data_IF_239756395806
#
_entry.id   IF_239756395806
#
_cell.length_a   1.000
_cell.length_b   1.000
_cell.length_c   1.000
_cell.angle_alpha   90.00
_cell.angle_beta   90.00
_cell.angle_gamma   90.00
#
_symmetry.space_group_name_H-M   'P 1'
#
loop_
_entity.id
_entity.type
_entity.pdbx_description
1 polymer ?
#
# COMPACT_ATOMS: atom_id res chain seq x y z
N UNK A 1 -12.53 15.35 -21.62
CA UNK A 1 -11.15 14.56 -21.41
C UNK A 1 -11.52 13.85 -20.18
N UNK A 2 -10.76 12.51 -19.83
CA UNK A 2 -11.34 11.68 -18.69
C UNK A 2 -10.17 12.14 -17.19
N UNK A 3 -10.94 12.46 -16.13
CA UNK A 3 -10.13 12.51 -15.10
C UNK A 3 -8.73 12.30 -14.84
N UNK A 4 -8.45 10.66 -15.35
CA UNK A 4 -6.97 10.43 -15.55
C UNK A 4 -6.15 11.20 -16.79
N UNK A 5 -6.75 11.62 -17.59
CA UNK A 5 -5.92 12.38 -18.74
C UNK A 5 -5.68 13.14 -18.14
N UNK A 6 -6.56 13.78 -17.42
CA UNK A 6 -5.95 15.69 -16.15
C UNK A 6 -4.87 15.57 -15.41
N UNK A 7 -4.76 14.49 -15.10
CA UNK A 7 -4.40 14.33 -14.23
C UNK A 7 -2.72 13.92 -14.69
N UNK A 8 -2.49 12.83 -15.35
CA UNK A 8 -1.32 12.29 -16.38
C UNK A 8 -0.74 13.81 -17.10
N UNK A 9 -1.63 14.48 -17.46
CA UNK A 9 -1.09 15.96 -18.22
C UNK A 9 -0.69 16.93 -17.43
N UNK A 10 -1.24 16.91 -16.02
CA UNK A 10 -0.63 17.71 -14.91
C UNK A 10 0.57 17.17 -14.67
N UNK A 11 0.88 15.87 -14.63
CA UNK A 11 1.93 15.23 -13.95
C UNK A 11 3.17 15.99 -15.00
N UNK A 12 2.65 15.46 -16.31
CA UNK A 12 4.26 15.87 -17.02
C UNK A 12 4.42 17.11 -17.57
N UNK A 13 3.23 18.37 -17.28
CA UNK A 13 3.64 19.18 -17.11
C UNK A 13 4.28 19.80 -15.78
N UNK A 14 4.03 19.29 -14.82
CA UNK A 14 4.59 19.75 -13.83
C UNK A 14 6.24 19.15 -13.74
N UNK A 15 6.49 18.11 -14.22
CA UNK A 15 7.74 17.10 -14.43
C UNK A 15 8.31 18.51 -15.37
N UNK A 16 7.84 18.44 -16.47
CA UNK A 16 8.73 19.77 -17.39
C UNK A 16 8.83 20.95 -16.96
N UNK A 17 7.90 21.79 -16.25
CA UNK A 17 8.72 22.86 -15.80
C UNK A 17 9.24 22.85 -14.39
N UNK A 18 9.62 21.71 -13.60
CA UNK A 18 10.36 21.51 -12.47
C UNK A 18 12.17 21.20 -12.84
N UNK A 19 12.09 20.41 -14.23
CA UNK A 19 13.01 20.63 -15.27
C UNK A 19 14.01 21.75 -15.31
N UNK A 20 12.87 22.58 -16.24
CA UNK A 20 12.95 23.61 -16.71
C UNK A 20 13.65 24.67 -15.89
N UNK A 21 12.84 24.59 -14.68
CA UNK A 21 12.92 25.59 -13.49
C UNK A 21 14.85 25.35 -13.32
N UNK A 22 15.00 24.15 -12.89
CA UNK A 22 15.95 23.79 -11.75
C UNK A 22 17.15 24.38 -13.18
N UNK A 23 17.14 24.48 -14.74
CA UNK A 23 18.26 24.46 -15.25
C UNK A 23 17.94 25.84 -15.49
N UNK A 24 17.06 26.89 -15.82
CA UNK A 24 17.45 27.99 -16.15
C UNK A 24 17.59 28.99 -15.08
N UNK A 25 16.93 28.54 -13.67
CA UNK A 25 17.31 29.73 -12.26
C UNK A 25 17.39 29.12 -11.27
N UNK A 26 18.17 28.20 -11.15
CA UNK A 26 18.67 27.66 -10.09
C UNK A 26 17.99 28.29 -8.82
N UNK A 27 18.73 29.41 -8.29
CA UNK A 27 18.37 29.93 -7.04
C UNK A 27 16.82 30.33 -6.66
N UNK A 28 16.29 30.67 -8.04
CA UNK A 28 14.62 30.94 -7.83
C UNK A 28 13.82 29.65 -8.08
N UNK A 29 14.74 28.53 -8.55
CA UNK A 29 13.38 27.27 -8.53
C UNK A 29 13.94 26.18 -7.34
N UNK A 30 14.83 26.52 -6.40
CA UNK A 30 15.04 26.26 -4.99
C UNK A 30 13.91 26.53 -4.34
N UNK A 31 13.79 28.20 -4.08
CA UNK A 31 12.77 28.77 -3.49
C UNK A 31 11.80 28.11 -3.87
N UNK A 32 11.10 28.19 -5.14
CA UNK A 32 9.88 27.59 -5.58
C UNK A 32 9.57 26.21 -5.06
N UNK A 33 10.71 25.05 -5.29
CA UNK A 33 10.66 23.87 -5.08
C UNK A 33 10.46 23.77 -3.41
N UNK A 34 10.80 24.46 -2.53
CA UNK A 34 10.43 24.72 -1.29
C UNK A 34 9.37 24.88 -0.98
N UNK A 35 8.70 26.01 -1.43
CA UNK A 35 7.13 25.75 -1.00
C UNK A 35 6.19 24.96 -1.72
N UNK A 36 6.51 24.48 -3.26
CA UNK A 36 5.74 23.20 -3.33
C UNK A 36 6.01 22.08 -2.46
N UNK A 37 6.94 21.68 -2.09
CA UNK A 37 7.39 20.74 -1.33
C UNK A 37 6.70 20.51 0.19
N UNK A 38 6.15 22.21 0.65
CA UNK A 38 5.26 22.09 1.90
C UNK A 38 3.98 21.85 1.46
N UNK A 39 3.69 22.26 0.18
CA UNK A 39 1.91 22.02 -0.47
C UNK A 39 2.20 20.80 -1.03
N UNK A 40 3.17 20.16 -1.11
CA UNK A 40 2.97 18.71 -1.59
C UNK A 40 3.33 17.60 -0.38
N UNK A 41 3.76 17.89 0.75
CA UNK A 41 4.14 17.33 1.98
C UNK A 41 2.72 17.05 2.85
N UNK A 42 2.04 18.57 2.74
CA UNK A 42 0.42 18.61 2.96
C UNK A 42 -0.64 17.71 2.23
N UNK A 43 -0.63 17.84 1.33
CA UNK A 43 -1.04 16.94 0.55
C UNK A 43 -1.29 15.58 0.56
N UNK A 44 0.26 14.73 0.75
CA UNK A 44 0.60 13.77 1.00
C UNK A 44 -0.06 13.45 2.66
N UNK A 45 0.83 13.95 3.43
CA UNK A 45 -0.16 13.60 4.81
C UNK A 45 -1.80 13.86 5.27
N UNK A 46 -2.37 14.51 4.31
CA UNK A 46 -3.93 14.37 4.23
C UNK A 46 -4.02 13.29 3.64
N UNK A 47 -3.50 12.68 2.52
CA UNK A 47 -4.00 11.36 2.07
C UNK A 47 -4.26 10.40 3.03
N UNK A 48 -2.71 10.33 3.70
CA UNK A 48 -2.08 9.26 4.64
C UNK A 48 -2.72 9.01 5.70
N UNK A 49 -3.34 10.25 6.62
CA UNK A 49 -4.14 10.28 7.42
C UNK A 49 -5.83 9.99 7.03
N UNK A 50 -5.96 9.51 6.00
CA UNK A 50 -7.21 8.45 5.39
C UNK A 50 -7.07 7.31 5.13
N UNK A 51 -5.65 6.47 4.94
CA UNK A 51 -5.44 5.73 4.60
C UNK A 51 -5.70 4.79 4.99
N UNK A 52 -5.16 4.61 6.75
CA UNK A 52 -5.37 3.95 7.81
C UNK A 52 -6.50 3.38 8.76
N UNK A 53 -7.55 4.55 8.63
CA UNK A 53 -8.96 4.14 8.76
C UNK A 53 -9.62 3.65 7.80
N UNK A 54 -9.24 4.07 6.84
CA UNK A 54 -10.04 3.97 5.82
C UNK A 54 -9.66 2.28 5.41
N UNK A 55 -8.54 1.63 5.44
CA UNK A 55 -7.78 0.60 4.91
C UNK A 55 -8.54 -0.60 6.39
N UNK A 56 -8.45 0.07 7.82
CA UNK A 56 -9.25 -1.01 8.71
C UNK A 56 -10.22 -0.85 8.02
N UNK A 57 -11.46 -0.25 8.20
CA UNK A 57 -12.84 -0.01 8.03
C UNK A 57 -13.19 -1.10 6.66
N UNK A 58 -12.24 -0.82 5.81
CA UNK A 58 -12.78 -1.78 4.26
C UNK A 58 -12.74 -3.40 4.91
N UNK A 59 -11.32 -3.73 5.18
CA UNK A 59 -10.91 -5.14 6.03
C UNK A 59 -12.17 -5.76 6.74
N UNK A 60 -12.80 -4.85 7.70
CA UNK A 60 -13.55 -4.94 8.76
C UNK A 60 -15.13 -5.48 7.94
N UNK A 61 -14.95 -4.18 7.62
CA UNK A 61 -16.85 -4.65 6.24
C UNK A 61 -16.69 -5.80 5.41
N UNK A 62 -15.62 -6.13 4.77
CA UNK A 62 -15.20 -7.06 3.88
C UNK A 62 -15.53 -8.54 4.39
N UNK A 63 -14.86 -8.57 5.48
CA UNK A 63 -14.47 -10.05 6.16
C UNK A 63 -15.52 -9.92 6.89
N UNK A 64 -16.83 -9.48 7.85
CA UNK A 64 -18.28 -9.42 7.45
C UNK A 64 -18.84 -9.51 6.76
N UNK A 65 -18.69 -9.14 5.55
CA UNK A 65 -20.00 -9.44 4.33
C UNK A 65 -19.33 -10.65 3.93
N UNK A 66 -18.22 -11.05 3.72
CA UNK A 66 -17.92 -12.64 3.38
C UNK A 66 -18.18 -13.65 3.96
N UNK A 67 -18.17 -13.75 5.44
CA UNK A 67 -18.34 -14.58 6.61
C UNK A 67 -20.05 -14.89 6.51
N UNK A 68 -20.61 -13.68 6.25
CA UNK A 68 -21.96 -13.62 5.89
C UNK A 68 -22.23 -14.05 4.69
N UNK A 69 -21.55 -14.13 3.57
CA UNK A 69 -21.68 -14.87 2.65
C UNK A 69 -21.25 -16.10 2.22
N UNK A 70 -20.28 -16.34 3.10
CA UNK A 70 -19.80 -18.08 3.12
C UNK A 70 -20.63 -18.77 4.08
N UNK A 71 -21.72 -18.11 4.57
CA UNK A 71 -23.02 -19.28 5.58
C UNK A 71 -23.93 -19.30 4.36
N UNK A 72 -24.24 -18.74 2.96
CA UNK A 72 -24.99 -18.92 2.38
C UNK A 72 -24.38 -20.10 1.05
N UNK A 73 -23.11 -20.87 1.44
CA UNK A 73 -23.02 -22.26 0.66
C UNK A 73 -21.81 -22.35 -0.14
N UNK A 74 -21.36 -23.81 -0.60
CA UNK A 74 -20.60 -23.73 -1.35
C UNK A 74 -19.78 -22.83 -2.27
N UNK A 75 -20.66 -21.84 -3.04
CA UNK A 75 -20.31 -20.85 -3.95
C UNK A 75 -19.27 -20.23 -3.50
N UNK A 76 -19.24 -19.38 -2.02
CA UNK A 76 -18.70 -18.26 -1.67
C UNK A 76 -16.18 -19.62 -1.57
N UNK A 77 -16.80 -20.65 -0.96
CA UNK A 77 -15.82 -21.43 -0.66
C UNK A 77 -14.67 -21.02 -2.43
N UNK A 78 -15.55 -21.67 -3.34
CA UNK A 78 -15.50 -21.62 -4.73
C UNK A 78 -14.70 -20.40 -5.65
N UNK A 79 -15.41 -19.22 -4.75
CA UNK A 79 -14.87 -17.98 -5.47
C UNK A 79 -13.41 -17.97 -4.58
N UNK A 80 -13.50 -17.92 -2.75
CA UNK A 80 -12.30 -18.07 -2.38
C UNK A 80 -11.31 -18.59 -3.05
N UNK A 81 -11.62 -20.03 -3.15
CA UNK A 81 -10.38 -21.35 -3.96
C UNK A 81 -9.79 -20.33 -5.05
N UNK A 82 -10.53 -20.19 -6.17
CA UNK A 82 -10.19 -19.31 -7.56
C UNK A 82 -9.44 -18.41 -7.03
N UNK A 83 -10.07 -17.05 -6.37
CA UNK A 83 -8.90 -16.04 -6.12
C UNK A 83 -7.50 -16.37 -5.68
N UNK A 84 -7.50 -16.93 -4.67
CA UNK A 84 -6.03 -17.80 -4.22
C UNK A 84 -5.54 -18.62 -5.45
N UNK A 85 -6.05 -19.46 -6.41
CA UNK A 85 -5.08 -19.64 -7.33
C UNK A 85 -4.92 -18.86 -8.20
N UNK A 86 -5.70 -17.65 -8.62
CA UNK A 86 -4.70 -16.70 -9.54
C UNK A 86 -4.26 -15.74 -9.53
N UNK A 87 -4.07 -15.45 -7.77
CA UNK A 87 -3.03 -14.97 -6.99
C UNK A 87 -1.76 -15.56 -7.01
N UNK A 88 -1.65 -16.88 -6.46
CA UNK A 88 -0.78 -18.06 -6.84
C UNK A 88 -0.05 -17.79 -7.89
N UNK A 89 -1.09 -18.17 -9.25
CA UNK A 89 -0.42 -18.45 -10.72
C UNK A 89 0.20 -17.16 -10.98
N UNK A 90 -0.29 -15.80 -10.77
CA UNK A 90 0.19 -14.60 -11.15
C UNK A 90 1.65 -14.23 -10.28
N UNK A 91 1.76 -14.75 -9.22
CA UNK A 91 2.88 -15.03 -8.20
C UNK A 91 4.37 -15.28 -9.08
N UNK A 92 3.60 -16.91 -9.54
CA UNK A 92 4.49 -18.19 -9.92
C UNK A 92 4.91 -17.73 -11.52
N UNK A 93 4.40 -16.83 -12.46
CA UNK A 93 4.42 -16.33 -13.93
C UNK A 93 5.29 -14.78 -13.34
N UNK A 94 5.14 -14.69 -12.37
CA UNK A 94 6.36 -13.15 -12.00
C UNK A 94 7.61 -13.33 -11.83
N UNK A 95 7.46 -14.62 -10.68
CA UNK A 95 8.86 -14.81 -10.10
C UNK A 95 9.66 -16.01 -11.61
N UNK A 96 9.35 -16.39 -12.04
CA UNK A 96 9.53 -16.88 -13.70
C UNK A 96 9.64 -15.88 -14.84
N UNK A 97 8.72 -14.82 -15.22
CA UNK A 97 9.00 -14.34 -15.87
C UNK A 97 10.11 -12.95 -16.06
N UNK A 98 9.96 -12.34 -14.77
CA UNK A 98 11.10 -11.59 -14.67
C UNK A 98 12.80 -11.81 -14.67
N UNK A 99 13.47 -13.09 -13.89
CA UNK A 99 14.57 -13.51 -14.02
C UNK A 99 14.79 -13.60 -15.62
N UNK A 100 13.69 -14.24 -16.43
CA UNK A 100 14.11 -14.53 -17.92
C UNK A 100 14.14 -13.10 -19.04
N UNK A 101 13.09 -12.27 -18.45
CA UNK A 101 13.18 -11.11 -19.30
C UNK A 101 14.54 -10.67 -18.74
N UNK A 102 15.38 -10.13 -17.27
CA UNK A 102 15.96 -9.52 -17.03
C UNK A 102 17.15 -10.90 -17.85
N UNK A 103 17.05 -11.81 -18.35
CA UNK A 103 18.26 -12.24 -19.18
C UNK A 103 18.08 -12.15 -20.68
N UNK A 104 17.34 -12.14 -21.18
CA UNK A 104 17.05 -11.91 -22.28
C UNK A 104 17.46 -10.30 -22.76
N UNK A 105 17.25 -9.34 -21.71
CA UNK A 105 17.10 -8.00 -22.08
C UNK A 105 18.57 -7.44 -20.80
N UNK A 106 19.51 -7.90 -20.90
CA UNK A 106 20.70 -6.94 -19.69
C UNK A 106 20.84 -6.14 -19.93
N UNK A 107 20.69 -5.21 -18.51
CA UNK A 107 20.70 -4.15 -18.34
C UNK A 107 21.95 -3.51 -18.89
N UNK A 108 22.24 -2.54 -19.63
CA UNK A 108 23.87 -1.96 -19.83
C UNK A 108 24.81 -2.18 -18.85
N UNK A 109 25.98 -2.37 -18.67
CA UNK A 109 26.91 -1.95 -17.67
C UNK A 109 27.01 -0.77 -17.02
N UNK A 110 26.78 0.24 -17.83
CA UNK A 110 27.29 1.72 -17.57
C UNK A 110 25.38 1.83 -16.47
N UNK A 111 24.50 1.46 -16.52
CA UNK A 111 23.35 1.54 -16.23
C UNK A 111 23.16 1.01 -14.90
N UNK A 112 23.67 -0.18 -14.90
CA UNK A 112 24.14 -1.17 -13.69
C UNK A 112 25.02 -0.61 -12.35
N UNK A 113 26.00 0.05 -13.07
CA UNK A 113 27.49 0.87 -12.28
C UNK A 113 26.47 2.09 -11.50
N UNK A 114 25.75 2.95 -12.63
CA UNK A 114 25.57 4.09 -12.01
C UNK A 114 24.45 4.01 -10.76
N UNK A 115 23.12 2.95 -11.02
CA UNK A 115 22.44 2.39 -9.95
C UNK A 115 22.73 2.05 -8.67
N UNK A 116 24.13 1.04 -8.88
CA UNK A 116 25.00 1.06 -7.72
C UNK A 116 25.72 1.95 -7.25
N UNK A 117 25.85 2.86 -7.23
CA UNK A 117 26.58 4.32 -7.25
C UNK A 117 25.59 5.23 -6.56
N UNK A 118 24.19 5.04 -7.13
CA UNK A 118 23.43 6.06 -6.50
C UNK A 118 23.12 5.35 -4.88
N UNK A 119 23.23 3.84 -5.38
CA UNK A 119 22.31 3.13 -4.03
C UNK A 119 24.04 3.05 -3.04
N UNK A 120 25.07 3.45 -3.27
CA UNK A 120 26.27 3.12 -2.00
C UNK A 120 25.96 4.17 -0.90
N UNK A 121 25.39 5.97 -1.51
CA UNK A 121 24.57 7.04 -0.60
C UNK A 121 23.55 6.12 0.14
N UNK A 122 22.79 5.44 -0.03
CA UNK A 122 21.72 4.86 1.02
C UNK A 122 22.43 3.91 1.99
N UNK A 123 22.17 4.69 3.19
CA UNK A 123 22.61 3.41 4.83
C UNK A 123 22.08 1.76 4.12
N UNK A 124 23.37 1.19 4.29
CA UNK A 124 23.09 -0.52 3.69
C UNK A 124 21.87 -1.17 4.92
N UNK A 125 21.36 -1.15 3.46
CA UNK A 125 20.25 -1.73 4.24
C UNK A 125 19.99 -2.61 5.03
N UNK A 126 19.60 -1.69 6.47
CA UNK A 126 19.48 -2.71 7.97
C UNK A 126 19.45 -4.15 8.04
N UNK A 127 20.35 -4.82 8.06
CA UNK A 127 20.56 -6.37 8.14
C UNK A 127 19.02 -6.82 8.36
N UNK A 128 18.52 -7.72 7.55
CA UNK A 128 17.07 -8.00 7.49
C UNK A 128 17.03 -9.20 8.50
N UNK A 129 16.02 -8.31 9.62
CA UNK A 129 15.70 -8.83 10.81
C UNK A 129 15.50 -10.74 11.09
N UNK A 130 16.32 -10.91 11.42
CA UNK A 130 16.13 -12.80 11.70
C UNK A 130 14.60 -13.25 11.17
N UNK A 131 14.18 -14.05 10.15
CA UNK A 131 13.35 -14.41 10.08
C UNK A 131 11.82 -14.27 11.36
N UNK A 132 12.53 -14.90 12.19
CA UNK A 132 11.75 -15.35 13.93
C UNK A 132 11.81 -13.75 14.22
N UNK A 133 12.49 -12.62 14.22
CA UNK A 133 11.96 -11.20 14.77
C UNK A 133 11.01 -10.53 13.76
N UNK A 134 10.95 -10.57 12.62
CA UNK A 134 9.80 -10.31 11.15
C UNK A 134 8.73 -10.99 11.82
N UNK A 135 8.28 -12.46 12.16
CA UNK A 135 7.08 -12.82 12.38
C UNK A 135 6.66 -12.62 13.57
N UNK A 136 7.78 -12.59 14.44
CA UNK A 136 7.03 -11.54 15.91
C UNK A 136 6.66 -10.61 15.87
N UNK A 137 7.30 -9.58 14.67
CA UNK A 137 6.81 -8.14 14.55
C UNK A 137 5.35 -7.86 13.76
N UNK A 138 5.04 -9.32 13.30
CA UNK A 138 3.57 -8.94 12.78
C UNK A 138 2.53 -9.05 13.29
N UNK A 139 2.55 -9.72 14.29
CA UNK A 139 1.59 -9.20 15.85
C UNK A 139 1.84 -7.96 16.12
N UNK A 140 1.41 -6.91 16.25
CA UNK A 140 1.81 -5.96 16.91
C UNK A 140 1.04 -5.63 18.58
N UNK A 141 2.26 -5.03 19.65
CA UNK A 141 1.77 -5.01 21.09
C UNK A 141 0.67 -3.70 20.79
N UNK A 142 0.75 -2.98 20.15
CA UNK A 142 0.05 -1.96 20.09
C UNK A 142 -0.69 -1.74 18.57
N UNK A 143 -2.06 -1.93 18.62
CA UNK A 143 -2.47 -1.61 17.11
C UNK A 143 -2.30 0.06 16.94
N UNK A 144 -3.06 0.69 17.87
CA UNK A 144 -3.22 2.29 18.06
C UNK A 144 -1.69 2.61 17.67
N UNK A 145 -0.70 2.30 18.28
CA UNK A 145 0.56 2.25 17.95
C UNK A 145 1.18 1.87 16.72
N UNK A 146 0.70 1.31 16.16
CA UNK A 146 1.30 0.84 14.67
C UNK A 146 0.89 1.77 13.39
N UNK A 147 -0.50 2.33 13.93
CA UNK A 147 -1.62 2.94 12.81
C UNK A 147 -0.52 4.45 12.71
N UNK A 148 -0.16 4.55 14.39
CA UNK A 148 0.27 6.09 14.03
C UNK A 148 1.97 5.85 13.89
N UNK A 149 2.33 5.33 13.65
CA UNK A 149 3.88 5.07 13.14
C UNK A 149 3.40 4.38 11.30
N UNK A 150 2.72 4.38 10.63
CA UNK A 150 3.00 3.56 9.34
C UNK A 150 2.95 2.47 9.45
N UNK A 151 2.84 1.88 10.61
CA UNK A 151 3.18 0.13 10.65
C UNK A 151 1.83 -0.82 9.85
N UNK A 152 2.03 -0.83 8.66
CA UNK A 152 0.77 -1.11 8.24
C UNK A 152 0.66 -2.31 8.02
N UNK A 153 1.87 -3.38 8.27
CA UNK A 153 1.25 -5.01 8.10
C UNK A 153 1.20 -5.78 9.28
N UNK A 154 1.84 -5.15 11.04
CA UNK A 154 1.25 -5.31 11.73
C UNK A 154 -0.79 -5.09 12.10
N UNK A 155 -0.61 -3.48 11.41
CA UNK A 155 -2.32 -3.38 11.94
C UNK A 155 -3.19 -4.18 10.84
N UNK A 156 -2.58 -4.86 9.88
CA UNK A 156 -3.51 -5.87 8.77
C UNK A 156 -3.34 -7.18 9.55
N UNK A 157 -2.57 -7.31 10.01
CA UNK A 157 -2.52 -8.37 10.78
C UNK A 157 -3.91 -8.29 12.32
N UNK A 158 -3.52 -7.40 13.02
CA UNK A 158 -4.33 -6.80 13.87
C UNK A 158 -6.12 -7.00 13.40
N UNK A 159 -5.87 -6.45 12.58
CA UNK A 159 -7.60 -5.66 11.70
C UNK A 159 -8.05 -6.94 11.14
N UNK A 160 -7.43 -8.18 10.67
CA UNK A 160 -7.52 -9.46 10.30
C UNK A 160 -8.47 -10.25 11.60
N UNK A 161 -7.77 -10.29 12.49
CA UNK A 161 -8.06 -10.83 13.51
C UNK A 161 -8.89 -9.99 14.56
N UNK A 162 -9.11 -9.42 14.58
CA UNK A 162 -10.27 -8.76 14.90
C UNK A 162 -11.62 -8.49 14.50
N UNK A 163 -11.58 -8.46 12.71
CA UNK A 163 -12.69 -8.54 12.00
C UNK A 163 -13.17 -10.09 11.69
N UNK A 164 -12.15 -11.22 12.59
CA UNK A 164 -13.06 -12.19 12.66
C UNK A 164 -13.51 -12.83 14.36
N UNK A 165 -12.93 -11.94 14.46
CA UNK A 165 -13.61 -12.11 16.12
C UNK A 165 -14.78 -11.18 16.09
N UNK A 166 -15.18 -10.34 15.27
CA UNK A 166 -16.30 -9.66 15.60
C UNK A 166 -17.52 -10.54 14.58
N UNK A 167 -16.71 -11.45 13.60
CA UNK A 167 -17.44 -12.37 13.10
C UNK A 167 -18.39 -13.52 13.83
N UNK A 168 -17.82 -13.56 15.19
CA UNK A 168 -18.25 -14.59 16.15
C UNK A 168 -19.49 -13.87 17.40
N UNK A 169 -19.25 -12.44 16.95
CA UNK A 169 -20.76 -11.90 17.65
C UNK A 169 -21.56 -12.31 17.77
N UNK A 170 -22.84 -12.46 18.25
CA UNK A 170 -24.33 -12.09 17.82
C UNK A 170 -24.72 -10.93 17.05
N UNK A 171 -25.55 -11.41 16.22
CA UNK A 171 -26.59 -10.77 15.59
C UNK A 171 -26.66 -8.90 15.44
N UNK A 172 -26.99 -8.68 16.86
CA UNK A 172 -26.95 -7.57 17.25
C UNK A 172 -25.81 -6.23 17.57
N UNK A 173 -24.61 -7.28 18.26
CA UNK A 173 -23.28 -6.58 18.68
C UNK A 173 -22.43 -6.46 17.32
N UNK A 174 -22.34 -7.28 16.26
CA UNK A 174 -21.89 -7.78 15.35
C UNK A 174 -22.78 -6.91 13.79
N UNK A 175 -23.65 -6.63 14.37
CA UNK A 175 -24.54 -5.92 12.94
C UNK A 175 -24.04 -3.85 13.78
N UNK A 176 -23.84 -3.62 14.57
CA UNK A 176 -23.65 -2.39 14.73
C UNK A 176 -21.79 -1.97 14.97
N UNK A 177 -21.34 -2.79 15.40
CA UNK A 177 -19.95 -2.65 14.37
C UNK A 177 -19.76 -2.84 12.92
N UNK A 178 -20.20 -3.90 12.22
CA UNK A 178 -20.48 -3.62 10.83
C UNK A 178 -21.01 -2.36 10.46
N UNK A 179 -21.70 -1.83 11.16
CA UNK A 179 -22.46 -0.49 10.76
C UNK A 179 -21.30 0.56 10.81
N UNK A 180 -20.92 0.72 12.45
CA UNK A 180 -19.72 1.32 12.33
C UNK A 180 -18.51 1.76 11.30
N UNK A 181 -18.07 0.38 11.09
CA UNK A 181 -17.23 0.39 10.07
C UNK A 181 -17.45 0.83 8.64
N UNK A 182 -18.72 0.19 8.21
CA UNK A 182 -18.98 0.62 7.28
C UNK A 182 -19.77 2.47 7.04
N UNK A 183 -19.63 3.04 7.79
CA UNK A 183 -20.19 4.04 7.94
C UNK A 183 -19.29 5.40 7.86
N UNK A 184 -17.96 4.51 8.56
CA UNK A 184 -16.03 5.34 8.88
C UNK A 184 -15.78 5.22 7.21
N UNK A 185 -15.95 4.07 6.47
CA UNK A 185 -15.68 3.47 4.88
C UNK A 185 -16.31 4.45 3.79
N UNK A 186 -17.50 4.62 4.06
CA UNK A 186 -18.28 5.93 3.34
C UNK A 186 -18.07 7.53 3.50
N UNK A 187 -17.46 7.84 4.25
CA UNK A 187 -16.98 8.95 5.11
C UNK A 187 -15.66 10.09 4.09
#
# INVERSE_FOLDING_TARGET
>A
MSNATRILLALIIGLALGIFAAAIVPIIGTQIAYWLDIVGSLWLNGLRMTVVPLVVALLITGIVKSAEAARAGPMAARTVTWIVVMMGLSAAMGAALTPTLLSLWPMPSESAAALRAALTGVPAVAEQPPLRDFLVALVPTNPIASAANDSILPLLIFTLVFAFAVTRLTQGPRAQMAGFFSALADA
#
